data_IF_237446587446
#
_entry.id   IF_237446587446
#
_cell.length_a   1.000
_cell.length_b   1.000
_cell.length_c   1.000
_cell.angle_alpha   90.00
_cell.angle_beta   90.00
_cell.angle_gamma   90.00
#
_symmetry.space_group_name_H-M   'P 1'
#
loop_
_entity.id
_entity.type
_entity.pdbx_description
1 polymer ?
#
# COMPACT_ATOMS: atom_id res chain seq x y z
N UNK A 1 -9.76 -10.95 -16.52
CA UNK A 1 -9.14 -9.53 -15.81
C UNK A 1 -9.61 -8.22 -16.72
N UNK A 2 -9.88 -7.55 -16.45
CA UNK A 2 -9.57 -6.17 -17.47
C UNK A 2 -9.02 -4.82 -16.22
N UNK A 3 -8.37 -4.07 -17.08
CA UNK A 3 -8.00 -2.14 -16.50
C UNK A 3 -9.01 -1.49 -16.66
N UNK A 4 -9.53 -1.07 -16.26
CA UNK A 4 -10.14 0.44 -15.95
C UNK A 4 -9.82 1.89 -15.47
N UNK A 5 -9.51 2.78 -16.57
CA UNK A 5 -8.46 3.91 -15.94
C UNK A 5 -9.46 4.74 -14.82
N UNK A 6 -9.46 5.34 -14.09
CA UNK A 6 -9.87 6.16 -12.69
C UNK A 6 -8.89 7.67 -12.63
N UNK A 7 -10.73 8.59 -12.83
CA UNK A 7 -9.89 10.02 -11.91
C UNK A 7 -10.63 10.13 -10.80
N UNK A 8 -9.35 9.78 -9.60
CA UNK A 8 -9.85 10.19 -8.60
C UNK A 8 -9.92 11.50 -7.81
N UNK A 9 -11.25 12.49 -7.04
CA UNK A 9 -11.44 13.14 -6.54
C UNK A 9 -11.13 14.41 -7.79
N UNK A 10 -11.23 14.09 -9.12
CA UNK A 10 -11.22 14.84 -10.35
C UNK A 10 -9.65 15.33 -10.31
N UNK A 11 -8.89 14.93 -9.79
CA UNK A 11 -7.60 15.54 -9.53
C UNK A 11 -6.18 14.27 -9.73
N UNK A 12 -6.35 12.85 -9.01
CA UNK A 12 -5.87 11.61 -9.03
C UNK A 12 -6.16 10.78 -10.23
N UNK A 13 -4.63 10.43 -10.49
CA UNK A 13 -4.38 9.27 -11.89
C UNK A 13 -4.96 8.19 -10.91
N UNK A 14 -5.56 7.38 -11.27
CA UNK A 14 -5.71 6.09 -11.37
C UNK A 14 -5.67 4.72 -12.03
N UNK A 15 -5.73 3.77 -11.52
CA UNK A 15 -6.42 2.34 -12.63
C UNK A 15 -7.30 1.23 -11.51
N UNK A 16 -8.21 0.91 -12.17
CA UNK A 16 -9.32 -0.26 -11.72
C UNK A 16 -9.16 -1.55 -11.71
N UNK A 17 -7.99 -2.43 -11.41
CA UNK A 17 -8.06 -3.58 -11.96
C UNK A 17 -9.34 -4.69 -11.45
N UNK A 18 -10.19 -5.03 -12.77
CA UNK A 18 -11.28 -6.06 -12.17
C UNK A 18 -10.99 -7.22 -12.77
N UNK A 19 -11.90 -7.73 -11.42
CA UNK A 19 -11.53 -9.77 -11.45
C UNK A 19 -12.57 -10.31 -12.58
N UNK A 20 -12.37 -11.14 -12.33
CA UNK A 20 -13.52 -11.92 -13.12
C UNK A 20 -14.69 -12.35 -12.55
N UNK A 21 -16.21 -12.69 -12.47
CA UNK A 21 -17.32 -12.72 -11.59
C UNK A 21 -16.88 -11.24 -11.10
N UNK A 22 -18.32 -11.92 -9.90
CA UNK A 22 -18.70 -10.74 -8.80
C UNK A 22 -17.50 -10.05 -7.75
N UNK A 23 -17.44 -9.78 -7.81
CA UNK A 23 -16.23 -8.74 -6.50
C UNK A 23 -16.56 -9.41 -5.49
N UNK A 24 -15.65 -9.46 -4.52
CA UNK A 24 -16.09 -9.75 -2.55
C UNK A 24 -15.36 -8.84 -1.42
N UNK A 25 -14.19 -8.04 -2.35
CA UNK A 25 -13.86 -6.78 -1.70
C UNK A 25 -12.80 -5.95 -2.86
N UNK A 26 -12.94 -4.65 -2.10
CA UNK A 26 -12.23 -3.91 -2.98
C UNK A 26 -10.94 -3.23 -1.94
N UNK A 27 -9.47 -3.45 -2.53
CA UNK A 27 -8.08 -3.16 -2.00
C UNK A 27 -7.53 -1.90 -2.92
N UNK A 28 -7.02 -0.68 -2.01
CA UNK A 28 -6.74 0.60 -2.71
C UNK A 28 -4.81 0.23 -2.01
N UNK A 29 -4.07 0.67 -3.33
CA UNK A 29 -2.45 0.20 -2.82
C UNK A 29 -1.99 1.35 -3.58
N UNK A 30 -1.12 1.99 -2.41
CA UNK A 30 -0.77 2.86 -2.35
C UNK A 30 1.39 2.82 -2.83
N UNK A 31 1.68 3.56 -3.62
CA UNK A 31 3.15 3.04 -4.50
C UNK A 31 4.40 3.81 -3.31
N UNK A 32 5.24 3.39 -3.59
CA UNK A 32 6.51 4.05 -3.22
C UNK A 32 6.75 5.22 -3.80
N UNK A 33 8.53 5.76 -3.48
CA UNK A 33 8.63 7.17 -3.17
C UNK A 33 8.24 7.85 -4.64
N UNK A 34 7.87 9.04 -4.99
CA UNK A 34 7.54 9.55 -5.97
C UNK A 34 9.09 9.91 -6.41
N UNK A 35 9.49 10.63 -5.42
CA UNK A 35 11.61 11.87 -6.04
C UNK A 35 11.51 10.16 -6.54
N UNK A 36 11.86 9.03 -6.41
CA UNK A 36 12.38 8.00 -6.50
C UNK A 36 12.03 7.00 -7.89
N UNK A 37 10.87 7.94 -8.73
CA UNK A 37 10.26 6.92 -9.57
C UNK A 37 9.36 6.06 -9.68
N UNK A 38 8.87 5.90 -7.71
CA UNK A 38 7.28 5.88 -7.43
C UNK A 38 6.44 6.01 -8.51
N UNK A 39 6.03 5.34 -9.05
CA UNK A 39 3.98 5.26 -9.72
C UNK A 39 3.59 3.80 -9.31
N UNK A 40 2.04 3.99 -9.91
CA UNK A 40 1.15 2.59 -9.78
C UNK A 40 1.21 1.83 -10.46
N UNK A 41 2.41 2.06 -11.50
CA UNK A 41 3.00 1.25 -12.52
C UNK A 41 4.06 -0.04 -11.67
N UNK A 42 4.51 0.58 -10.94
CA UNK A 42 5.70 -0.39 -10.50
C UNK A 42 5.63 -1.94 -10.23
N UNK A 43 6.57 -2.47 -10.76
CA UNK A 43 6.32 -3.72 -11.10
C UNK A 43 5.46 -4.66 -9.92
N UNK A 44 6.35 -3.96 -8.57
CA UNK A 44 5.67 -4.68 -7.08
C UNK A 44 3.66 -3.94 -6.95
N UNK A 45 3.63 -2.91 -6.96
CA UNK A 45 1.99 -2.73 -6.71
C UNK A 45 1.33 -3.13 -7.79
N UNK A 46 1.81 -3.35 -8.84
CA UNK A 46 0.91 -4.08 -9.99
C UNK A 46 0.50 -5.55 -10.06
N UNK A 47 2.01 -5.86 -9.36
CA UNK A 47 1.74 -7.39 -8.91
C UNK A 47 0.50 -7.67 -8.10
N UNK A 48 1.16 -6.91 -6.80
CA UNK A 48 -0.24 -7.22 -5.30
C UNK A 48 -1.77 -7.07 -6.33
N UNK A 49 -1.90 -6.14 -7.02
CA UNK A 49 -3.02 -5.59 -8.00
C UNK A 49 -3.29 -6.55 -8.32
N UNK A 50 -2.42 -7.61 -8.91
CA UNK A 50 -2.98 -8.91 -9.74
C UNK A 50 -3.58 -9.63 -8.99
N UNK A 51 -2.43 -9.89 -8.09
CA UNK A 51 -2.64 -11.06 -7.06
C UNK A 51 -4.01 -10.63 -6.19
N UNK A 52 -4.57 -9.85 -5.99
CA UNK A 52 -5.66 -8.88 -5.61
C UNK A 52 -6.86 -9.93 -6.63
N UNK A 53 -6.85 -9.58 -7.84
CA UNK A 53 -7.88 -9.28 -9.16
C UNK A 53 -7.95 -10.96 -8.98
N UNK A 54 -7.23 -11.82 -8.77
CA UNK A 54 -7.16 -13.16 -9.27
C UNK A 54 -7.73 -14.01 -7.59
N UNK A 55 -7.58 -13.15 -6.76
CA UNK A 55 -8.25 -13.67 -5.25
C UNK A 55 -9.98 -12.99 -5.64
N UNK A 56 -10.54 -12.24 -6.77
CA UNK A 56 -11.41 -11.62 -6.76
C UNK A 56 -12.09 -10.58 -6.34
N UNK A 57 -10.95 -9.65 -6.29
CA UNK A 57 -11.45 -8.52 -5.90
C UNK A 57 -10.82 -7.74 -6.23
N UNK A 58 -11.32 -6.18 -6.68
CA UNK A 58 -10.95 -5.24 -6.88
C UNK A 58 -9.97 -5.00 -6.33
N UNK A 59 -8.65 -4.33 -7.32
CA UNK A 59 -7.55 -3.68 -6.86
C UNK A 59 -7.58 -1.84 -7.52
N UNK A 60 -7.25 -1.10 -6.63
CA UNK A 60 -7.39 0.63 -6.95
C UNK A 60 -5.82 0.96 -6.86
N UNK A 61 -5.09 1.07 -7.86
CA UNK A 61 -3.48 1.86 -8.11
C UNK A 61 -4.09 3.45 -8.07
N UNK A 62 -3.39 4.11 -7.47
CA UNK A 62 -3.46 5.35 -7.73
C UNK A 62 -2.20 6.02 -8.17
N UNK A 63 -1.78 7.20 -8.53
CA UNK A 63 -0.52 7.88 -8.56
C UNK A 63 -0.75 9.21 -7.63
N UNK A 64 -0.09 9.21 -6.74
CA UNK A 64 0.09 10.67 -5.50
C UNK A 64 0.31 11.85 -6.40
N UNK A 65 0.27 12.75 -5.48
CA UNK A 65 0.15 14.01 -6.41
C UNK A 65 1.45 14.44 -6.91
N UNK A 66 1.35 15.23 -8.09
CA UNK A 66 2.67 15.45 -8.92
C UNK A 66 3.30 14.15 -9.06
N UNK A 67 2.55 12.87 -9.97
CA UNK A 67 3.03 11.94 -10.30
C UNK A 67 2.44 12.01 -11.75
N UNK A 68 2.81 11.48 -12.66
CA UNK A 68 2.19 10.68 -13.96
C UNK A 68 1.04 12.24 -14.32
N UNK A 69 -0.41 11.91 -14.92
CA UNK A 69 -1.16 12.57 -14.62
C UNK A 69 -1.62 13.08 -13.65
N UNK A 70 -1.73 12.40 -12.15
CA UNK A 70 -1.40 13.62 -11.21
C UNK A 70 -1.64 15.04 -10.71
N UNK A 71 -2.82 15.56 -10.34
CA UNK A 71 -2.65 17.28 -10.20
C UNK A 71 -1.79 17.27 -8.81
N UNK A 72 -1.55 18.77 -8.58
CA UNK A 72 -0.47 19.01 -7.06
C UNK A 72 0.67 18.75 -7.51
N UNK A 73 0.95 19.56 -6.07
CA UNK A 73 2.30 19.51 -5.66
C UNK A 73 3.32 18.41 -4.84
N UNK A 74 4.20 17.89 -5.01
CA UNK A 74 5.03 17.28 -3.58
C UNK A 74 5.15 17.80 -2.32
N UNK A 75 4.99 17.42 -1.16
CA UNK A 75 4.74 17.90 -0.21
C UNK A 75 5.72 17.01 1.23
N UNK A 76 6.60 16.46 0.65
CA UNK A 76 7.44 15.64 1.50
C UNK A 76 6.66 14.60 2.18
N UNK A 77 5.43 14.11 1.91
CA UNK A 77 5.00 13.05 2.84
C UNK A 77 3.41 14.19 3.72
N UNK A 78 3.44 15.45 3.66
CA UNK A 78 2.92 16.34 4.73
C UNK A 78 0.99 16.22 4.80
N UNK A 79 0.97 16.30 3.11
CA UNK A 79 -0.04 16.38 2.40
C UNK A 79 -0.90 15.18 1.72
N UNK A 80 -0.03 14.23 1.34
CA UNK A 80 -0.22 13.12 0.73
C UNK A 80 -0.69 11.69 1.00
N UNK A 81 -0.92 11.49 3.14
CA UNK A 81 -2.13 10.79 3.19
C UNK A 81 -3.35 11.39 2.94
N UNK A 82 -3.56 12.35 2.12
CA UNK A 82 -5.03 13.18 1.57
C UNK A 82 -5.15 12.57 0.26
N UNK A 83 -4.09 12.13 -0.36
CA UNK A 83 -4.49 11.30 -1.80
C UNK A 83 -4.86 9.72 -0.92
N UNK A 84 -4.15 8.96 -0.08
CA UNK A 84 -4.64 8.05 -0.09
C UNK A 84 -6.03 7.80 0.60
N UNK A 85 -6.76 9.24 1.45
CA UNK A 85 -8.01 9.30 1.76
C UNK A 85 -9.06 9.26 0.80
N UNK A 86 -8.42 10.24 -0.48
CA UNK A 86 -9.31 10.51 -1.46
C UNK A 86 -9.33 9.07 -2.35
N UNK A 87 -8.07 8.38 -2.24
CA UNK A 87 -8.47 6.96 -3.31
C UNK A 87 -9.20 6.14 -2.24
N UNK A 88 -9.09 5.93 -1.16
CA UNK A 88 -10.27 4.88 -0.32
C UNK A 88 -11.66 5.44 -0.32
N UNK A 89 -11.71 7.22 -0.57
CA UNK A 89 -13.33 7.37 -0.37
C UNK A 89 -13.76 6.88 -1.93
N UNK A 90 -12.82 6.95 -3.40
CA UNK A 90 -13.01 6.96 -4.45
C UNK A 90 -13.27 5.41 -4.70
N UNK A 91 -13.07 4.45 -3.92
CA UNK A 91 -13.05 2.95 -4.03
C UNK A 91 -14.56 2.54 -3.12
N UNK A 92 -14.28 3.08 -1.66
CA UNK A 92 -16.00 3.20 -1.63
C UNK A 92 -17.13 3.63 -2.36
N UNK A 93 -17.19 4.60 -3.00
CA UNK A 93 -17.88 4.63 -3.75
C UNK A 93 -18.08 3.72 -5.19
N UNK A 94 -17.30 3.21 -5.52
CA UNK A 94 -17.18 1.97 -6.61
C UNK A 94 -17.86 0.73 -5.53
N UNK A 95 -17.67 0.70 -4.56
CA UNK A 95 -18.34 -0.63 -3.88
C UNK A 95 -18.57 -0.69 -2.71
N UNK A 96 -19.41 0.58 -2.09
CA UNK A 96 -20.04 0.91 -1.08
C UNK A 96 -20.37 -0.04 -0.10
N UNK A 97 -20.53 -1.29 -0.45
CA UNK A 97 -20.96 -2.94 0.44
C UNK A 97 -19.45 -3.86 1.15
N UNK A 98 -18.75 -3.42 0.28
CA UNK A 98 -17.79 -4.24 -0.01
C UNK A 98 -16.62 -4.03 0.95
N UNK A 99 -16.26 -5.29 1.58
CA UNK A 99 -15.01 -4.60 2.94
C UNK A 99 -13.72 -4.14 2.18
N UNK A 100 -13.05 -2.75 2.42
CA UNK A 100 -12.10 -2.20 2.07
C UNK A 100 -10.25 -2.99 2.53
N UNK A 101 -9.60 -3.25 1.88
CA UNK A 101 -8.15 -3.24 2.06
C UNK A 101 -7.11 -1.78 1.99
N UNK A 102 -6.21 -1.76 2.36
CA UNK A 102 -5.29 -1.13 2.44
C UNK A 102 -4.48 -1.48 2.46
N UNK A 103 -2.96 -1.07 1.47
CA UNK A 103 -2.12 -1.90 0.87
C UNK A 103 -1.04 -0.47 0.90
N UNK A 104 0.31 -0.03 1.36
CA UNK A 104 0.94 0.46 1.22
C UNK A 104 2.43 -0.07 0.78
N UNK A 105 3.33 0.46 0.11
CA UNK A 105 4.68 -0.34 -0.37
C UNK A 105 5.69 1.36 -0.01
N UNK A 106 6.56 1.06 0.79
CA UNK A 106 7.19 2.28 1.21
C UNK A 106 6.75 2.97 2.07
N UNK A 107 7.13 4.12 0.90
CA UNK A 107 6.53 5.23 1.23
C UNK A 107 5.04 5.64 0.92
N UNK A 108 4.38 4.53 0.23
CA UNK A 108 3.18 4.00 0.59
C UNK A 108 3.08 3.79 1.29
N UNK A 109 3.30 3.29 2.93
CA UNK A 109 3.45 2.13 3.81
C UNK A 109 3.28 3.58 4.78
N UNK A 110 3.79 4.61 4.81
CA UNK A 110 4.36 5.82 5.97
C UNK A 110 2.80 6.05 5.50
N UNK A 111 2.29 6.41 4.09
CA UNK A 111 1.63 7.77 4.08
C UNK A 111 -0.38 6.87 4.38
N UNK A 112 0.18 5.70 4.32
CA UNK A 112 -1.16 4.75 4.51
C UNK A 112 -1.31 4.93 5.73
N UNK A 113 -0.23 4.49 6.64
CA UNK A 113 -0.39 4.34 8.33
C UNK A 113 -0.43 6.30 8.71
N UNK A 114 -0.47 7.10 8.31
CA UNK A 114 -0.41 8.51 9.22
C UNK A 114 -1.61 8.96 8.39
N UNK A 115 -2.51 8.08 7.55
CA UNK A 115 -3.82 8.17 6.96
C UNK A 115 -4.47 7.68 8.21
N UNK A 116 -4.22 6.62 8.45
CA UNK A 116 -5.17 5.71 9.61
C UNK A 116 -5.10 6.03 11.14
N UNK A 117 -3.77 6.86 11.19
CA UNK A 117 -3.42 7.64 12.74
C UNK A 117 -4.07 9.23 12.89
N UNK A 118 -4.63 9.38 11.08
CA UNK A 118 -5.48 10.77 11.36
C UNK A 118 -7.03 10.45 11.43
N UNK A 119 -7.14 9.21 11.58
CA UNK A 119 -8.68 8.47 11.55
C UNK A 119 -9.55 8.15 10.80
N UNK A 120 -8.61 7.91 9.49
CA UNK A 120 -8.99 7.10 8.64
C UNK A 120 -9.09 5.31 8.84
N UNK A 121 -9.96 5.03 8.42
CA UNK A 121 -10.66 3.25 8.00
C UNK A 121 -10.53 2.49 7.36
N UNK A 122 -9.61 1.76 7.00
CA UNK A 122 -9.81 0.32 6.38
C UNK A 122 -10.24 -0.70 7.05
N UNK A 123 -10.67 -1.88 6.48
CA UNK A 123 -10.95 -3.20 7.40
C UNK A 123 -9.64 -3.88 7.15
N UNK A 124 -8.79 -4.18 6.44
CA UNK A 124 -7.34 -4.68 6.54
C UNK A 124 -6.64 -3.44 6.26
N UNK A 125 -5.46 -3.48 7.15
CA UNK A 125 -4.50 -2.69 6.64
C UNK A 125 -2.81 -3.47 6.36
N UNK A 126 -2.48 -3.49 5.35
CA UNK A 126 -0.97 -4.37 5.08
C UNK A 126 0.40 -2.97 5.19
N UNK A 127 1.30 -3.41 5.48
CA UNK A 127 2.68 -2.13 5.42
C UNK A 127 3.60 -2.96 5.11
N UNK A 128 3.86 -2.73 3.70
CA UNK A 128 5.00 -3.19 2.48
C UNK A 128 6.33 -2.58 2.85
N UNK A 129 7.33 -2.89 3.17
CA UNK A 129 8.57 -2.51 2.99
C UNK A 129 8.46 -1.07 4.24
N UNK A 130 7.77 -0.98 5.25
CA UNK A 130 7.92 0.57 5.72
C UNK A 130 9.18 1.16 6.61
N UNK A 131 9.41 2.16 5.90
CA UNK A 131 10.60 2.48 6.38
C UNK A 131 11.06 3.30 7.40
N UNK A 132 11.72 2.82 8.13
CA UNK A 132 12.10 3.78 9.76
C UNK A 132 12.71 4.44 9.18
N UNK A 133 13.50 4.78 7.75
CA UNK A 133 14.82 6.32 7.50
C UNK A 133 14.34 6.91 6.36
N UNK A 134 14.26 8.06 5.97
CA UNK A 134 14.48 8.25 4.88
C UNK A 134 15.19 8.04 4.31
N UNK A 135 15.43 8.57 2.60
CA UNK A 135 16.49 8.11 1.58
C UNK A 135 17.37 9.48 1.28
N UNK A 136 17.40 10.78 2.95
CA UNK A 136 18.01 11.87 2.60
C UNK A 136 18.73 11.55 4.12
N UNK A 137 18.28 10.49 4.72
CA UNK A 137 19.45 10.15 6.06
C UNK A 137 18.21 10.71 6.87
N UNK A 138 18.37 9.93 8.37
CA UNK A 138 17.78 10.57 9.81
C UNK A 138 16.43 9.41 9.74
N UNK A 139 16.05 9.50 10.91
CA UNK A 139 14.82 8.73 11.13
C UNK A 139 13.26 9.32 10.41
N UNK A 140 12.15 8.63 10.25
CA UNK A 140 11.24 8.86 9.53
C UNK A 140 10.50 9.00 10.85
N UNK A 141 9.16 9.95 11.22
CA UNK A 141 8.19 10.08 12.31
C UNK A 141 7.53 9.31 11.66
N UNK A 142 7.15 8.06 12.28
CA UNK A 142 6.15 6.89 12.79
C UNK A 142 5.47 7.02 13.03
N UNK A 143 3.85 7.05 12.76
CA UNK A 143 2.75 6.86 14.01
C UNK A 143 2.77 5.47 14.83
N UNK A 144 2.01 5.44 15.77
CA UNK A 144 1.82 3.97 16.42
C UNK A 144 1.04 3.17 15.40
N UNK A 145 2.07 1.84 15.24
CA UNK A 145 1.04 0.90 14.41
C UNK A 145 0.06 -0.48 15.10
N UNK A 146 -1.46 -0.45 14.75
CA UNK A 146 -2.38 -1.26 15.63
C UNK A 146 -1.82 -2.34 15.72
N UNK A 147 -2.30 -3.12 16.75
CA UNK A 147 -1.59 -4.70 17.07
C UNK A 147 -2.53 -5.61 16.05
N UNK A 148 -1.63 -6.55 15.73
CA UNK A 148 -1.78 -7.42 14.75
C UNK A 148 -1.88 -7.03 13.32
N UNK A 149 -1.23 -5.84 13.17
CA UNK A 149 -0.94 -5.60 11.61
C UNK A 149 -0.42 -5.95 10.71
N UNK A 150 -0.01 -5.96 9.65
CA UNK A 150 0.85 -7.20 8.97
C UNK A 150 1.99 -5.69 8.63
N UNK A 151 3.22 -6.22 8.85
CA UNK A 151 4.40 -5.75 8.25
C UNK A 151 5.13 -6.69 7.38
N UNK A 152 5.35 -6.35 6.40
CA UNK A 152 6.13 -7.16 5.04
C UNK A 152 7.31 -6.74 5.49
N UNK A 153 8.33 -7.26 5.86
CA UNK A 153 9.83 -6.81 5.89
C UNK A 153 10.62 -7.78 5.03
N UNK A 154 11.62 -6.92 4.49
CA UNK A 154 13.01 -7.86 4.03
C UNK A 154 14.09 -7.77 4.80
N UNK A 155 14.65 -8.88 5.10
CA UNK A 155 15.82 -9.20 5.55
C UNK A 155 17.36 -8.01 5.33
N UNK A 156 17.00 -7.39 4.37
CA UNK A 156 18.13 -6.66 4.23
C UNK A 156 18.02 -5.80 3.72
N UNK A 157 16.77 -4.45 4.23
CA UNK A 157 16.20 -3.37 4.08
C UNK A 157 17.22 -2.45 4.48
N UNK A 158 17.67 -2.05 4.47
CA UNK A 158 18.42 -0.59 4.29
C UNK A 158 17.26 0.73 4.99
N UNK A 159 16.66 0.72 4.59
CA UNK A 159 15.69 1.50 5.36
C UNK A 159 14.41 0.96 6.75
N UNK A 160 14.71 -0.35 7.03
CA UNK A 160 14.21 -1.04 7.65
C UNK A 160 13.93 -2.50 8.34
N UNK A 161 15.25 -2.80 8.51
CA UNK A 161 15.31 -4.23 8.62
C UNK A 161 13.78 -5.30 9.47
N UNK A 162 13.78 -6.28 9.07
CA UNK A 162 12.39 -7.03 9.97
C UNK A 162 12.99 -6.66 11.67
N UNK A 163 14.34 -6.94 11.68
CA UNK A 163 14.19 -7.15 13.55
C UNK A 163 14.61 -5.62 13.92
N UNK A 164 14.84 -4.91 12.99
CA UNK A 164 14.13 -3.46 13.94
C UNK A 164 13.06 -2.99 13.93
N UNK A 165 12.16 -3.05 13.05
CA UNK A 165 10.56 -3.22 13.01
C UNK A 165 9.71 -4.17 14.08
N UNK A 166 10.32 -5.10 14.37
CA UNK A 166 10.10 -5.92 15.75
C UNK A 166 10.19 -5.02 16.74
N UNK A 167 11.17 -4.31 16.82
CA UNK A 167 11.60 -3.68 17.69
C UNK A 167 10.73 -2.79 18.19
N UNK A 168 10.39 -1.88 17.29
CA UNK A 168 9.70 -0.69 16.83
C UNK A 168 8.39 -1.06 17.23
N UNK A 169 7.94 -2.06 16.84
CA UNK A 169 6.28 -2.20 16.98
C UNK A 169 6.40 -4.08 17.19
N UNK A 170 6.31 -3.92 18.58
CA UNK A 170 6.50 -5.00 19.26
C UNK A 170 5.03 -6.27 19.28
N UNK A 171 3.99 -5.47 18.78
CA UNK A 171 2.94 -6.14 18.64
C UNK A 171 2.25 -6.11 17.53
N UNK A 172 3.05 -5.71 16.22
CA UNK A 172 2.72 -5.59 14.76
C UNK A 172 3.33 -7.38 14.62
N UNK A 173 2.46 -7.57 13.39
CA UNK A 173 3.12 -9.16 12.74
C UNK A 173 3.91 -8.56 11.61
N UNK A 174 5.29 -8.79 11.68
CA UNK A 174 6.66 -8.90 11.37
C UNK A 174 6.75 -10.14 10.18
N UNK A 175 6.07 -10.24 9.06
CA UNK A 175 6.58 -11.28 8.56
C UNK A 175 7.41 -11.01 7.63
N UNK A 176 9.11 -11.73 7.67
CA UNK A 176 10.40 -11.25 6.95
C UNK A 176 10.78 -12.32 5.72
N UNK A 177 10.75 -11.79 4.71
CA UNK A 177 11.28 -11.95 3.80
C UNK A 177 12.85 -12.41 3.49
N UNK A 178 13.23 -13.64 3.64
CA UNK A 178 14.76 -13.71 3.77
C UNK A 178 15.55 -13.49 2.30
N UNK A 179 16.67 -13.18 2.41
CA UNK A 179 17.84 -12.62 1.74
C UNK A 179 17.01 -11.30 0.28
N UNK A 180 15.27 -10.78 1.21
CA UNK A 180 15.35 -9.85 0.50
C UNK A 180 16.03 -8.63 0.68
N UNK A 181 15.96 -7.29 0.02
CA UNK A 181 15.97 -6.02 -0.12
C UNK A 181 14.36 -5.16 -0.03
N UNK A 182 15.05 -3.91 0.13
CA UNK A 182 13.45 -3.32 -0.10
C UNK A 182 13.06 -3.48 -1.30
N UNK A 183 13.54 -3.71 -2.47
CA UNK A 183 12.83 -3.43 -3.41
C UNK A 183 12.19 -5.21 -3.62
N UNK A 184 12.18 -5.98 -2.91
CA UNK A 184 12.42 -7.30 -3.60
C UNK A 184 12.03 -8.21 -4.33
N UNK A 185 13.15 -7.66 -5.30
CA UNK A 185 13.72 -8.20 -6.60
C UNK A 185 13.54 -9.78 -6.53
N UNK A 186 13.24 -10.85 -7.37
CA UNK A 186 13.05 -12.38 -7.08
C UNK A 186 11.94 -12.51 -6.07
N UNK A 187 11.48 -11.91 -5.21
CA UNK A 187 10.88 -12.37 -4.10
C UNK A 187 9.28 -12.18 -4.12
N UNK A 188 8.85 -11.50 -5.30
CA UNK A 188 7.55 -10.81 -5.52
C UNK A 188 6.62 -11.69 -5.41
N UNK A 189 6.73 -12.78 -5.46
CA UNK A 189 5.55 -13.74 -5.72
C UNK A 189 4.72 -14.25 -4.20
N UNK A 190 6.59 -14.56 -3.40
CA UNK A 190 6.28 -14.27 -1.91
C UNK A 190 5.49 -13.18 -1.54
N UNK A 191 5.97 -12.46 -1.75
CA UNK A 191 5.27 -10.73 -1.34
C UNK A 191 3.46 -10.63 -1.32
N UNK A 192 3.36 -10.93 -2.86
CA UNK A 192 2.18 -11.15 -3.54
C UNK A 192 0.83 -12.31 -2.00
N UNK A 193 2.00 -13.21 -2.40
CA UNK A 193 1.02 -14.72 -1.52
C UNK A 193 0.64 -13.58 0.10
N UNK A 194 2.17 -13.12 0.95
CA UNK A 194 1.70 -12.78 2.26
C UNK A 194 0.79 -11.82 2.16
N UNK A 195 0.88 -10.80 1.43
CA UNK A 195 -0.05 -9.86 1.22
C UNK A 195 -1.89 -10.14 0.80
N UNK A 196 -1.40 -10.71 0.05
CA UNK A 196 -3.01 -11.58 -0.05
C UNK A 196 -3.85 -12.16 0.79
N UNK A 197 -2.48 -13.47 1.28
CA UNK A 197 -2.88 -14.14 2.74
C UNK A 197 -3.79 -13.76 3.95
N UNK A 198 -2.83 -11.99 4.22
CA UNK A 198 -3.17 -11.68 5.21
C UNK A 198 -5.00 -10.57 5.35
N UNK A 199 -4.56 -10.03 3.65
CA UNK A 199 -6.18 -9.52 3.81
C UNK A 199 -7.32 -10.47 3.56
N UNK A 200 -6.85 -11.68 2.92
CA UNK A 200 -8.05 -12.57 3.13
C UNK A 200 -8.62 -13.26 4.42
N UNK A 201 -7.78 -13.06 5.60
CA UNK A 201 -8.44 -13.34 6.98
C UNK A 201 -9.64 -12.27 7.29
N UNK A 202 -9.56 -11.12 6.51
CA UNK A 202 -10.53 -10.10 6.75
C UNK A 202 -11.77 -9.70 5.73
N UNK A 203 -11.24 -9.87 4.41
CA UNK A 203 -11.40 -9.16 3.40
C UNK A 203 -12.83 -10.92 2.64
N UNK A 204 -12.43 -11.90 2.96
CA UNK A 204 -12.80 -12.67 2.25
C UNK A 204 -12.40 -13.70 1.53
#
# INVERSE_FOLDING_TARGET
>A
MREEAQRIDRRLEGTLRVPDGEPRAIVVIAHPLPTHGGEMRNPLVAGIARACAERGWYALRFNFRSVGASAGTWTGGRDEPDDVAAAVAHARGIAPTLRLGLVGYSFGALMALRWITRGGRADALVLVGLPLRSVAGGENDLPPVADGTLIVAAERDQFGTAAELRERFPRAHVAEIRGADHFFVGYRDELQRLVTEELARTLG
#
